data_IF_661921095069
#
_entry.id   IF_661921095069
#
_cell.length_a   1.000
_cell.length_b   1.000
_cell.length_c   1.000
_cell.angle_alpha   90.00
_cell.angle_beta   90.00
_cell.angle_gamma   90.00
#
_symmetry.space_group_name_H-M   'P 1'
#
loop_
_entity.id
_entity.type
_entity.pdbx_description
1 polymer ?
#
# COMPACT_ATOMS: atom_id res chain seq x y z
N UNK A 1 -4.92 21.50 -22.82
CA UNK A 1 -5.05 19.92 -22.61
C UNK A 1 -4.38 19.33 -21.40
N UNK A 2 -5.06 18.85 -20.32
CA UNK A 2 -4.05 18.43 -19.44
C UNK A 2 -3.32 17.14 -19.80
N UNK A 3 -2.30 17.06 -19.98
CA UNK A 3 -1.90 15.57 -20.26
C UNK A 3 -1.59 14.64 -18.75
N UNK A 4 -2.05 13.42 -18.74
CA UNK A 4 -2.35 12.51 -18.31
C UNK A 4 -1.00 11.79 -18.12
N UNK A 5 -0.81 12.05 -16.69
CA UNK A 5 0.78 11.75 -16.41
C UNK A 5 0.41 10.14 -15.44
N UNK A 6 1.58 9.94 -15.19
CA UNK A 6 2.05 8.11 -14.28
C UNK A 6 2.20 8.15 -13.27
N UNK A 7 2.05 8.19 -12.13
CA UNK A 7 2.27 7.97 -10.92
C UNK A 7 2.65 6.63 -9.95
N UNK A 8 3.99 6.90 -9.22
CA UNK A 8 4.19 5.38 -8.44
C UNK A 8 4.27 6.40 -7.17
N UNK A 9 3.51 5.73 -6.04
CA UNK A 9 3.17 5.96 -4.54
C UNK A 9 4.06 5.18 -3.82
N UNK A 10 5.20 6.02 -2.97
CA UNK A 10 5.69 5.25 -1.69
C UNK A 10 5.25 5.62 -0.48
N UNK A 11 4.70 4.79 0.46
CA UNK A 11 4.38 5.13 1.86
C UNK A 11 5.41 4.42 2.62
N UNK A 12 5.76 5.23 3.70
CA UNK A 12 6.99 4.63 4.58
C UNK A 12 7.12 4.73 6.54
N UNK A 13 5.71 4.84 6.22
CA UNK A 13 5.42 5.11 7.93
C UNK A 13 4.23 4.28 8.22
N UNK A 14 4.20 4.08 9.65
CA UNK A 14 2.88 3.12 10.11
C UNK A 14 2.15 3.89 10.35
N UNK A 15 0.66 3.01 10.20
CA UNK A 15 -0.77 4.24 10.62
C UNK A 15 -1.06 4.70 11.38
N UNK A 16 -0.44 4.49 12.19
CA UNK A 16 -0.54 5.37 14.11
C UNK A 16 1.05 6.32 14.36
N UNK A 17 2.06 6.59 13.49
CA UNK A 17 2.77 7.29 13.88
C UNK A 17 2.24 8.69 12.96
N UNK A 18 1.76 9.23 12.04
CA UNK A 18 1.04 10.15 11.66
C UNK A 18 0.25 10.23 10.67
N UNK A 19 -0.47 11.17 9.86
CA UNK A 19 -1.10 11.24 8.73
C UNK A 19 -0.62 11.06 7.18
N UNK A 20 0.48 10.33 7.27
CA UNK A 20 1.25 10.27 5.91
C UNK A 20 0.06 9.14 5.21
N UNK A 21 -0.35 7.90 5.44
CA UNK A 21 -0.96 7.20 5.08
C UNK A 21 -2.33 7.50 4.34
N UNK A 22 -3.06 8.60 5.61
CA UNK A 22 -3.87 9.02 5.06
C UNK A 22 -3.64 10.09 4.04
N UNK A 23 -2.95 11.10 4.06
CA UNK A 23 -2.53 12.50 3.16
C UNK A 23 -2.11 11.54 1.40
N UNK A 24 -1.58 10.01 1.62
CA UNK A 24 -0.73 9.71 0.34
C UNK A 24 -2.20 8.90 -0.03
N UNK A 25 -3.50 8.50 0.76
CA UNK A 25 -4.56 8.15 0.00
C UNK A 25 -5.62 9.14 -0.68
N UNK A 26 -5.67 10.04 0.03
CA UNK A 26 -6.18 11.82 -0.53
C UNK A 26 -5.76 12.08 -1.72
N UNK A 27 -4.12 12.02 -1.60
CA UNK A 27 -3.29 12.09 -2.93
C UNK A 27 -3.86 11.13 -3.61
N UNK A 28 -3.76 10.16 -3.72
CA UNK A 28 -3.47 9.48 -4.62
C UNK A 28 -5.69 9.45 -5.35
N UNK A 29 -6.48 9.37 -4.67
CA UNK A 29 -7.91 10.06 -4.72
C UNK A 29 -7.83 10.96 -5.88
N UNK A 30 -7.45 11.83 -5.93
CA UNK A 30 -7.04 13.85 -6.18
C UNK A 30 -6.15 13.08 -7.55
N UNK A 31 -5.47 12.46 -7.52
CA UNK A 31 -4.93 12.40 -9.18
C UNK A 31 -5.65 11.00 -9.74
N UNK A 32 -6.34 10.23 -9.57
CA UNK A 32 -7.19 9.73 -10.62
C UNK A 32 -8.53 10.49 -10.86
N UNK A 33 -8.82 11.23 -9.93
CA UNK A 33 -9.83 12.43 -10.53
C UNK A 33 -9.83 13.75 -11.32
N UNK A 34 -8.65 13.81 -11.54
CA UNK A 34 -7.61 14.48 -12.66
C UNK A 34 -7.17 14.01 -13.68
N UNK A 35 -7.44 12.52 -13.90
CA UNK A 35 -7.70 11.76 -14.89
C UNK A 35 -5.92 10.79 -15.05
N UNK A 36 -5.07 11.69 -13.99
CA UNK A 36 -3.80 11.17 -14.12
C UNK A 36 -4.13 9.23 -13.74
N UNK A 37 -2.57 8.59 -14.14
CA UNK A 37 -3.01 6.49 -13.88
C UNK A 37 -1.87 6.69 -12.64
N UNK A 38 -2.47 5.73 -11.90
CA UNK A 38 -1.52 4.95 -10.36
C UNK A 38 -0.77 4.04 -11.10
N UNK A 39 0.33 3.81 -11.35
CA UNK A 39 1.27 2.71 -11.87
C UNK A 39 0.81 1.65 -10.60
N UNK A 40 1.90 2.20 -9.14
CA UNK A 40 1.66 1.75 -8.16
C UNK A 40 1.41 2.15 -6.78
N UNK A 41 1.18 1.51 -5.90
CA UNK A 41 1.26 1.99 -4.64
C UNK A 41 2.30 0.98 -3.60
N UNK A 42 2.94 1.77 -3.45
CA UNK A 42 4.34 0.44 -2.71
C UNK A 42 4.79 1.38 -1.17
N UNK A 43 4.31 0.04 -0.42
CA UNK A 43 4.62 0.26 0.98
C UNK A 43 5.85 -0.38 1.53
N UNK A 44 6.85 0.24 1.94
CA UNK A 44 8.22 0.14 2.40
C UNK A 44 8.40 0.75 3.76
N UNK A 45 9.39 0.24 4.51
CA UNK A 45 10.10 0.59 5.93
C UNK A 45 8.71 -0.07 6.52
N UNK A 46 8.26 1.05 7.84
CA UNK A 46 6.83 0.60 8.77
C UNK A 46 5.69 0.92 7.82
N UNK A 47 5.92 1.74 6.58
CA UNK A 47 4.80 1.48 5.72
C UNK A 47 3.68 0.25 5.38
N UNK A 48 4.98 -0.47 5.83
CA UNK A 48 4.08 -2.41 5.27
C UNK A 48 2.96 -2.43 6.56
N UNK A 49 2.95 -1.85 7.66
CA UNK A 49 1.95 -1.72 8.72
C UNK A 49 1.02 -1.55 8.78
N UNK A 50 0.60 -0.96 7.65
CA UNK A 50 -0.57 -0.45 6.78
C UNK A 50 -1.54 -1.20 6.41
N UNK A 51 -1.14 -2.80 6.49
CA UNK A 51 -1.90 -3.54 5.47
C UNK A 51 -2.41 -5.08 6.56
N UNK A 52 -1.95 -4.58 7.47
CA UNK A 52 -2.68 -5.91 8.75
C UNK A 52 -4.09 -5.64 9.03
N UNK A 53 -4.60 -6.95 8.50
CA UNK A 53 -6.02 -7.09 9.23
C UNK A 53 -6.53 -6.97 10.62
N UNK A 54 -5.09 -7.18 11.20
CA UNK A 54 -5.39 -7.68 12.72
C UNK A 54 -5.40 -6.11 13.16
N UNK A 55 -5.18 -4.81 12.89
CA UNK A 55 -5.18 -3.72 13.59
C UNK A 55 -7.18 -3.69 13.92
N UNK A 56 -7.07 -3.65 15.55
CA UNK A 56 -8.58 -3.45 15.74
C UNK A 56 -8.80 -2.18 16.01
N UNK A 57 -10.10 -1.55 16.13
CA UNK A 57 -10.63 -0.18 15.99
C UNK A 57 -11.83 -0.33 16.01
N UNK A 58 -12.38 0.66 17.31
CA UNK A 58 -13.55 0.47 17.34
C UNK A 58 -14.83 0.78 16.13
N UNK A 59 -16.24 -0.04 16.25
CA UNK A 59 -16.98 -0.52 14.91
C UNK A 59 -17.47 0.84 14.05
N UNK A 60 -17.51 1.78 14.91
CA UNK A 60 -17.56 3.69 14.51
C UNK A 60 -16.54 4.21 13.50
N UNK A 61 -15.92 3.92 13.90
CA UNK A 61 -14.41 4.23 13.08
C UNK A 61 -13.73 3.14 11.82
N UNK A 62 -13.86 4.00 10.40
CA UNK A 62 -12.96 3.57 9.16
C UNK A 62 -11.39 3.62 9.60
N UNK A 63 -10.95 1.99 9.79
CA UNK A 63 -9.45 1.74 9.57
C UNK A 63 -8.75 2.31 8.45
N UNK A 64 -7.71 2.82 8.66
CA UNK A 64 -6.60 2.96 7.39
C UNK A 64 -6.47 2.35 6.37
N UNK A 65 -6.38 0.19 6.86
CA UNK A 65 -6.21 -0.51 6.55
C UNK A 65 -7.43 -0.57 5.51
N UNK A 66 -8.96 -0.63 6.28
CA UNK A 66 -9.73 -0.72 5.38
C UNK A 66 -9.87 0.25 3.99
N UNK A 67 -9.80 1.40 4.34
CA UNK A 67 -9.89 2.50 3.34
C UNK A 67 -8.71 2.16 2.17
N UNK A 68 -7.89 1.86 2.49
CA UNK A 68 -7.07 1.32 1.52
C UNK A 68 -7.59 0.19 0.61
N UNK A 69 -8.11 -0.22 1.13
CA UNK A 69 -8.63 -1.55 0.58
C UNK A 69 -9.65 -1.32 -0.43
N UNK A 70 -10.71 0.00 0.19
CA UNK A 70 -11.48 0.07 -0.74
C UNK A 70 -11.32 0.96 -1.57
N UNK A 71 -10.10 1.63 -1.62
CA UNK A 71 -9.63 2.46 -2.44
C UNK A 71 -9.39 1.13 -3.63
N UNK A 72 -7.96 0.87 -3.04
CA UNK A 72 -8.16 -0.10 -4.51
C UNK A 72 -8.92 -1.47 -5.14
N UNK A 73 -9.74 -1.60 -4.27
CA UNK A 73 -10.87 -2.72 -4.79
C UNK A 73 -11.35 -1.59 -6.02
N UNK A 74 -12.05 -0.28 -5.46
CA UNK A 74 -12.87 0.43 -6.17
C UNK A 74 -11.95 0.77 -7.74
N UNK A 75 -10.59 1.00 -7.30
CA UNK A 75 -10.21 1.02 -8.65
C UNK A 75 -9.37 -0.34 -9.29
N UNK A 76 -9.64 -0.95 -8.89
CA UNK A 76 -8.82 -2.58 -9.18
C UNK A 76 -7.15 -2.21 -9.50
N UNK A 77 -6.80 -1.70 -8.50
CA UNK A 77 -5.12 -1.58 -7.79
C UNK A 77 -4.87 -2.88 -6.58
N UNK A 78 -3.48 -3.47 -6.89
CA UNK A 78 -2.66 -4.15 -6.25
C UNK A 78 -2.41 -2.99 -5.28
N UNK A 79 -2.16 -3.27 -4.05
CA UNK A 79 -1.55 -2.75 -3.41
C UNK A 79 -0.02 -3.70 -2.50
N UNK A 80 1.28 -3.01 -3.23
CA UNK A 80 2.30 -3.41 -2.75
C UNK A 80 2.62 -3.50 -1.76
N UNK A 81 2.80 -4.84 -0.65
CA UNK A 81 4.22 -4.35 0.13
C UNK A 81 5.48 -4.85 -0.02
N UNK A 82 6.19 -4.29 0.40
CA UNK A 82 7.99 -5.02 0.42
C UNK A 82 7.78 -6.02 1.08
N UNK A 83 8.19 -7.54 0.65
CA UNK A 83 8.27 -8.63 0.64
C UNK A 83 9.06 -8.58 2.49
N UNK A 84 10.34 -8.43 2.35
CA UNK A 84 11.20 -8.55 3.38
C UNK A 84 11.22 -7.40 4.41
N UNK A 85 10.37 -6.21 4.40
CA UNK A 85 10.19 -5.29 4.84
C UNK A 85 8.59 -5.65 6.12
N UNK A 86 8.03 -6.53 5.10
CA UNK A 86 6.70 -7.24 5.50
C UNK A 86 6.93 -8.19 6.47
N UNK A 87 7.93 -9.49 6.31
CA UNK A 87 7.85 -10.71 7.05
C UNK A 87 8.60 -10.38 8.50
N UNK A 88 9.74 -9.07 8.36
CA UNK A 88 10.22 -8.62 9.38
C UNK A 88 9.09 -7.88 10.65
N UNK A 89 8.38 -7.56 9.73
CA UNK A 89 7.51 -7.28 11.03
C UNK A 89 5.80 -7.63 10.98
N UNK A 90 6.09 -9.29 11.08
CA UNK A 90 5.06 -9.67 10.96
C UNK A 90 3.46 -9.85 10.14
N UNK A 91 4.07 -8.82 9.45
CA UNK A 91 3.25 -8.94 8.05
C UNK A 91 3.06 -9.97 6.85
N UNK A 92 2.16 -10.52 6.75
CA UNK A 92 2.42 -11.66 6.00
C UNK A 92 1.27 -12.39 5.87
N UNK A 93 0.88 -13.11 3.78
CA UNK A 93 -0.24 -12.75 3.38
C UNK A 93 -0.27 -14.94 4.21
N UNK A 94 -1.20 -15.79 3.13
CA UNK A 94 -1.10 -17.22 3.53
C UNK A 94 -0.05 -17.80 2.95
N UNK A 95 0.14 -16.78 1.71
CA UNK A 95 1.47 -18.40 0.57
C UNK A 95 2.56 -17.67 1.69
N UNK A 96 2.89 -16.79 1.84
CA UNK A 96 4.54 -16.84 2.96
C UNK A 96 4.22 -17.23 4.16
N UNK A 97 2.92 -17.25 4.64
CA UNK A 97 2.87 -17.93 6.16
C UNK A 97 3.27 -19.36 5.99
N UNK A 98 2.52 -20.17 5.01
CA UNK A 98 2.74 -21.13 4.47
C UNK A 98 4.51 -21.87 4.05
N UNK A 99 4.93 -20.93 3.54
CA UNK A 99 6.33 -21.15 2.97
C UNK A 99 7.33 -20.74 4.17
N UNK A 100 6.60 -20.10 5.74
CA UNK A 100 7.73 -20.00 6.31
C UNK A 100 7.49 -20.37 7.52
N UNK A 101 6.80 -21.35 7.37
CA UNK A 101 5.91 -21.71 8.74
C UNK A 101 5.71 -21.13 9.91
N UNK A 102 4.66 -19.85 9.25
CA UNK A 102 4.46 -18.69 10.09
C UNK A 102 2.82 -19.48 10.89
N UNK A 103 2.54 -19.39 12.32
CA UNK A 103 1.44 -19.60 12.56
C UNK A 103 0.14 -18.83 11.72
N UNK A 104 -0.01 -18.27 11.54
CA UNK A 104 -1.04 -17.06 10.26
C UNK A 104 -0.47 -15.90 9.69
N UNK A 105 -1.48 -15.84 8.86
CA UNK A 105 -1.64 -14.67 7.83
C UNK A 105 -2.49 -13.47 8.67
N UNK A 106 -2.00 -11.88 8.32
CA UNK A 106 -2.81 -10.85 8.51
C UNK A 106 -2.62 -10.39 7.22
N UNK A 107 -2.45 -10.27 6.36
CA UNK A 107 -2.82 -9.31 5.11
C UNK A 107 -3.67 -10.69 3.86
N UNK A 108 -4.83 -9.53 3.93
CA UNK A 108 -5.82 -10.06 2.96
C UNK A 108 -5.87 -9.30 1.82
N UNK A 109 -6.64 -9.48 0.28
CA UNK A 109 -6.84 -9.26 -0.90
C UNK A 109 -7.22 -7.36 -0.78
N UNK A 110 -6.64 -6.33 -1.65
CA UNK A 110 -5.83 -6.45 -2.58
C UNK A 110 -4.19 -5.94 -2.05
N UNK A 111 -4.27 -6.35 -0.86
CA UNK A 111 -2.48 -6.14 -0.67
C UNK A 111 -2.08 -7.51 -1.33
N UNK A 112 -0.41 -6.98 -1.22
CA UNK A 112 0.57 -8.21 -2.53
C UNK A 112 2.07 -7.87 -1.95
N UNK A 113 2.60 -8.88 -1.03
CA UNK A 113 3.50 -8.94 -0.98
C UNK A 113 4.81 -9.39 -2.21
N UNK A 114 5.39 -8.25 -2.69
CA UNK A 114 6.15 -8.38 -3.97
C UNK A 114 7.77 -7.70 -3.07
N UNK A 115 9.12 -8.11 -4.44
CA UNK A 115 9.76 -7.84 -4.10
C UNK A 115 10.03 -6.43 -4.49
N UNK A 116 11.38 -5.78 -3.87
CA UNK A 116 11.76 -4.13 -3.89
C UNK A 116 12.04 -3.62 -5.36
N UNK A 117 12.53 -4.92 -6.51
CA UNK A 117 12.65 -4.31 -7.79
C UNK A 117 11.30 -4.06 -8.49
N UNK A 118 9.53 -4.65 -8.52
CA UNK A 118 8.59 -4.07 -8.54
C UNK A 118 8.66 -2.76 -8.23
N UNK A 119 9.27 -2.08 -6.78
CA UNK A 119 9.01 -0.09 -6.75
C UNK A 119 10.40 0.24 -7.96
N UNK A 120 11.29 0.06 -8.23
CA UNK A 120 12.47 0.39 -8.78
C UNK A 120 11.12 0.38 -10.34
N UNK A 121 11.21 -0.73 -10.75
CA UNK A 121 10.17 -0.93 -11.98
C UNK A 121 9.78 0.57 -12.48
N UNK A 122 8.30 0.36 -11.38
CA UNK A 122 7.26 1.18 -11.27
C UNK A 122 7.90 2.58 -11.17
N UNK A 123 8.64 3.15 -10.61
CA UNK A 123 9.59 4.05 -10.53
C UNK A 123 10.21 4.91 -12.08
N UNK A 124 10.87 3.83 -12.53
CA UNK A 124 11.15 3.82 -13.50
C UNK A 124 10.61 4.05 -15.00
N UNK A 125 9.07 3.49 -14.66
CA UNK A 125 7.93 3.76 -15.50
C UNK A 125 7.36 4.94 -15.88
N UNK A 126 7.27 5.54 -14.17
CA UNK A 126 6.36 6.23 -14.07
C UNK A 126 6.70 7.22 -14.53
N UNK A 127 6.08 8.75 -14.82
CA UNK A 127 6.45 9.87 -14.59
C UNK A 127 6.89 10.58 -14.06
N UNK A 128 6.34 10.25 -12.71
CA UNK A 128 6.26 11.23 -10.97
C UNK A 128 6.53 9.94 -10.07
N UNK A 129 7.57 10.00 -9.06
CA UNK A 129 7.55 9.01 -7.96
C UNK A 129 7.61 9.87 -6.67
N UNK A 130 6.33 9.67 -6.01
CA UNK A 130 6.02 10.99 -4.60
C UNK A 130 6.18 9.59 -3.88
N UNK A 131 6.95 10.04 -2.84
CA UNK A 131 7.02 9.27 -1.29
C UNK A 131 6.45 10.62 -0.27
N UNK A 132 5.87 9.39 1.01
CA UNK A 132 5.54 10.06 1.77
C UNK A 132 5.61 9.53 3.38
N UNK A 133 6.05 9.63 4.33
CA UNK A 133 6.75 9.48 5.23
C UNK A 133 7.82 10.04 5.98
#
# INVERSE_FOLDING_TARGET
MNTSLSYTIVIKEAPWQGQQSLQALKFCQALLEKGHHLARVFFYQDGVLNASALQWRPADENSIESQWREFALKHQLELALCITGSLRRGITDAKEAQRNALPSSNVQLPWALTGLGQLIEASVESDRTVSFG
#
